data_IF_635632393160
#
_entry.id   IF_635632393160
#
_cell.length_a   1.000
_cell.length_b   1.000
_cell.length_c   1.000
_cell.angle_alpha   90.00
_cell.angle_beta   90.00
_cell.angle_gamma   90.00
#
_symmetry.space_group_name_H-M   'P 1'
#
loop_
_entity.id
_entity.type
_entity.pdbx_description
1 polymer ?
#
# COMPACT_ATOMS: atom_id res chain seq x y z
N UNK A 1 -13.52 -8.76 20.86
CA UNK A 1 -11.63 -8.82 21.83
C UNK A 1 -11.50 -7.60 21.12
N UNK A 2 -10.61 -6.55 22.04
CA UNK A 2 -10.42 -5.68 21.54
C UNK A 2 -9.07 -5.64 21.36
N UNK A 3 -8.66 -5.43 20.08
CA UNK A 3 -7.43 -5.13 19.16
C UNK A 3 -6.39 -4.32 20.12
N UNK A 4 -5.30 -4.57 20.83
CA UNK A 4 -4.45 -3.43 21.27
C UNK A 4 -3.75 -2.11 20.21
N UNK A 5 -3.12 -1.14 20.73
CA UNK A 5 -2.93 -0.52 19.62
C UNK A 5 -1.76 -0.83 18.96
N UNK A 6 -1.83 -0.84 17.76
CA UNK A 6 -1.00 -1.29 16.44
C UNK A 6 0.10 -0.16 16.33
N UNK A 7 1.20 -0.72 16.90
CA UNK A 7 2.33 0.30 16.40
C UNK A 7 2.77 0.61 15.15
N UNK A 8 3.04 1.76 14.78
CA UNK A 8 3.91 2.49 13.72
C UNK A 8 5.23 2.45 13.56
N UNK A 9 5.58 2.69 12.03
CA UNK A 9 6.95 3.24 12.08
C UNK A 9 6.62 3.85 10.71
N UNK A 10 7.96 4.52 10.27
CA UNK A 10 7.96 5.96 9.40
C UNK A 10 8.39 4.89 8.08
N UNK A 11 7.79 5.04 6.72
CA UNK A 11 9.15 4.99 5.93
C UNK A 11 8.78 5.39 4.85
N UNK A 12 10.28 5.85 3.97
CA UNK A 12 9.89 6.72 2.57
C UNK A 12 8.87 6.53 1.88
N UNK A 13 7.99 7.76 1.61
CA UNK A 13 7.01 7.72 0.36
C UNK A 13 7.30 7.36 -0.73
N UNK A 14 7.03 6.20 -1.45
CA UNK A 14 7.31 5.92 -2.79
C UNK A 14 6.85 6.24 -3.59
N UNK A 15 5.93 6.81 -4.35
CA UNK A 15 5.25 7.78 -4.87
C UNK A 15 5.71 9.37 -5.14
N UNK A 16 6.15 9.79 -4.17
CA UNK A 16 7.18 10.90 -4.75
C UNK A 16 8.37 10.79 -4.06
N UNK A 17 8.96 9.69 -3.59
CA UNK A 17 10.27 9.60 -3.60
C UNK A 17 11.06 10.18 -2.79
N UNK A 18 10.10 10.37 -1.60
CA UNK A 18 11.13 11.14 -0.29
C UNK A 18 10.47 12.76 -0.55
N UNK A 19 10.10 13.50 -1.93
CA UNK A 19 10.01 14.76 -1.95
C UNK A 19 8.90 15.85 -1.42
N UNK A 20 8.33 15.16 -1.01
CA UNK A 20 7.18 15.94 -0.46
C UNK A 20 6.22 16.68 -1.59
N UNK A 21 6.37 16.54 -2.83
CA UNK A 21 6.03 17.32 -4.29
C UNK A 21 5.17 16.20 -4.99
N UNK A 22 4.39 16.45 -5.65
CA UNK A 22 3.21 15.59 -6.56
C UNK A 22 3.94 15.52 -7.67
N UNK A 23 4.87 13.84 -7.83
CA UNK A 23 5.61 13.56 -8.98
C UNK A 23 5.16 14.39 -10.49
N UNK A 24 4.09 14.59 -11.04
CA UNK A 24 3.53 14.56 -11.60
C UNK A 24 2.80 16.34 -11.89
N UNK A 25 3.34 17.08 -10.49
CA UNK A 25 2.83 18.67 -10.63
C UNK A 25 1.53 18.68 -11.03
N UNK A 26 0.61 17.84 -10.45
CA UNK A 26 -0.70 17.99 -10.77
C UNK A 26 -1.46 18.63 -9.12
N UNK A 27 -2.26 19.91 -9.29
CA UNK A 27 -2.78 20.13 -10.15
C UNK A 27 -1.58 21.28 -10.61
N UNK A 28 -0.57 21.79 -9.74
CA UNK A 28 0.80 22.42 -10.17
C UNK A 28 2.32 21.98 -9.51
N UNK A 29 3.41 22.16 -10.32
CA UNK A 29 4.34 21.69 -10.06
C UNK A 29 4.95 22.34 -8.14
N UNK A 30 4.37 23.06 -7.49
CA UNK A 30 4.42 23.16 -6.70
C UNK A 30 3.49 21.88 -5.44
N UNK A 31 2.29 21.58 -6.37
CA UNK A 31 1.77 20.65 -5.52
C UNK A 31 2.33 19.77 -4.74
N UNK A 32 1.86 19.72 -2.82
CA UNK A 32 2.05 18.39 -2.42
C UNK A 32 1.41 17.09 -2.77
N UNK A 33 2.52 16.43 -2.27
CA UNK A 33 2.47 14.42 -2.31
C UNK A 33 0.60 14.47 -2.37
N UNK A 34 0.18 14.08 -2.44
CA UNK A 34 -1.14 13.74 -2.39
C UNK A 34 -1.11 12.13 -1.72
N UNK A 35 -0.12 11.40 -1.06
CA UNK A 35 -0.01 10.36 -0.45
C UNK A 35 0.54 10.44 1.02
N UNK A 36 1.90 11.47 0.84
CA UNK A 36 2.44 11.93 2.24
C UNK A 36 2.14 13.24 2.40
N UNK A 37 1.22 13.89 1.88
CA UNK A 37 0.72 15.46 2.56
C UNK A 37 1.92 16.08 2.34
N UNK A 38 2.60 16.63 1.72
CA UNK A 38 4.33 17.22 1.63
C UNK A 38 5.34 16.30 2.83
N UNK A 39 5.18 15.75 3.83
CA UNK A 39 5.82 15.04 4.80
C UNK A 39 7.42 14.27 3.80
N UNK A 40 6.80 13.52 2.84
CA UNK A 40 8.03 12.67 2.05
C UNK A 40 8.16 11.28 2.77
N UNK A 41 7.56 11.07 4.07
CA UNK A 41 7.15 9.98 4.67
C UNK A 41 6.17 9.66 4.70
N UNK A 42 5.55 8.07 4.77
CA UNK A 42 4.36 7.73 5.37
C UNK A 42 4.24 6.77 6.37
N UNK A 43 3.15 6.64 7.36
CA UNK A 43 3.27 5.26 8.47
C UNK A 43 2.38 4.39 7.60
N UNK A 44 3.40 3.49 8.42
CA UNK A 44 2.62 1.83 8.48
C UNK A 44 3.10 1.35 9.34
N UNK A 45 2.02 0.28 9.44
CA UNK A 45 2.29 -1.00 11.04
C UNK A 45 3.16 -1.58 11.14
N UNK A 46 3.81 -1.41 12.21
CA UNK A 46 5.14 -2.24 12.28
C UNK A 46 4.88 -3.70 12.33
N UNK A 47 4.52 -4.31 11.08
CA UNK A 47 4.99 -5.57 10.71
C UNK A 47 5.76 -6.27 9.66
N UNK A 48 6.05 -7.10 9.11
CA UNK A 48 6.76 -7.61 8.08
C UNK A 48 6.12 -7.00 6.84
N UNK A 49 6.31 -6.68 6.10
CA UNK A 49 6.12 -5.95 4.39
C UNK A 49 6.93 -6.48 3.67
N UNK A 50 6.19 -6.43 2.12
CA UNK A 50 6.38 -6.89 1.05
C UNK A 50 6.60 -6.00 -0.24
N UNK A 51 7.87 -5.62 -0.88
CA UNK A 51 7.68 -5.02 -2.55
C UNK A 51 5.92 -5.07 -2.75
N UNK A 52 5.26 -4.36 -2.94
CA UNK A 52 3.89 -3.88 -4.16
C UNK A 52 4.44 -4.33 -5.53
N UNK A 53 3.89 -5.61 -5.51
CA UNK A 53 4.01 -6.20 -7.09
C UNK A 53 3.71 -5.90 -8.38
N UNK A 54 2.17 -5.35 -7.77
CA UNK A 54 1.47 -4.54 -8.47
C UNK A 54 2.23 -3.42 -9.25
N UNK A 55 3.07 -2.50 -8.34
CA UNK A 55 3.55 -1.42 -8.97
C UNK A 55 4.78 -1.66 -8.65
N UNK A 56 5.69 -2.58 -8.51
CA UNK A 56 6.84 -2.70 -8.22
C UNK A 56 7.80 -2.19 -7.50
N UNK A 57 7.27 -1.37 -6.07
CA UNK A 57 7.60 -0.31 -5.06
C UNK A 57 7.63 0.76 -6.08
N UNK A 58 6.96 1.14 -6.47
CA UNK A 58 7.17 2.78 -7.60
C UNK A 58 6.23 3.36 -6.33
N UNK A 59 5.48 2.70 -6.16
CA UNK A 59 3.88 3.58 -5.46
C UNK A 59 3.12 4.04 -6.42
N UNK A 60 3.31 3.96 -7.79
CA UNK A 60 2.42 4.47 -8.89
C UNK A 60 1.38 3.60 -9.80
N UNK A 61 0.65 3.72 -10.17
CA UNK A 61 -0.35 3.15 -10.78
C UNK A 61 0.33 2.73 -12.39
N UNK A 62 0.76 1.62 -12.73
CA UNK A 62 1.07 1.82 -14.39
C UNK A 62 0.66 2.53 -15.39
N UNK A 63 1.32 3.25 -16.19
CA UNK A 63 0.45 4.20 -17.71
C UNK A 63 -0.28 5.26 -16.48
N UNK A 64 -0.43 5.45 -15.49
CA UNK A 64 -0.74 6.22 -14.72
C UNK A 64 -0.52 7.45 -13.96
N UNK A 65 -0.92 8.62 -13.29
CA UNK A 65 -0.82 9.40 -12.98
C UNK A 65 -1.22 9.41 -11.61
N UNK A 66 -1.61 8.44 -10.87
CA UNK A 66 -2.04 7.89 -10.11
C UNK A 66 -1.29 6.96 -8.99
N UNK A 67 -1.22 7.20 -7.70
CA UNK A 67 -1.46 6.64 -6.42
C UNK A 67 -1.48 4.68 -7.13
N UNK A 68 -0.69 3.76 -6.87
CA UNK A 68 -1.26 2.57 -6.84
C UNK A 68 -2.00 2.43 -5.86
N UNK A 69 -3.53 2.18 -6.87
CA UNK A 69 -4.87 1.45 -6.02
C UNK A 69 -4.40 0.16 -4.82
N UNK A 70 -3.33 -0.65 -5.39
CA UNK A 70 -3.05 -1.79 -4.00
C UNK A 70 -2.63 -1.26 -2.73
N UNK A 71 -0.99 -0.90 -3.19
CA UNK A 71 -0.27 -0.17 -1.74
C UNK A 71 -0.65 1.57 -1.35
N UNK A 72 -1.54 1.72 -2.18
CA UNK A 72 -2.20 3.52 -1.54
C UNK A 72 -0.49 4.37 -1.82
N UNK A 73 0.32 4.14 -2.83
CA UNK A 73 1.51 5.37 -3.37
C UNK A 73 2.90 4.48 -1.98
N UNK A 74 2.45 3.45 -1.22
CA UNK A 74 3.54 3.35 -0.11
C UNK A 74 4.38 2.52 -1.09
N UNK A 75 4.33 1.55 -2.00
CA UNK A 75 5.37 0.75 -2.61
C UNK A 75 5.22 -0.44 -2.28
N UNK A 76 4.55 -0.79 -1.18
CA UNK A 76 4.92 -2.28 0.19
C UNK A 76 3.65 -2.05 0.43
N UNK A 77 3.23 -3.61 0.56
CA UNK A 77 2.00 -4.05 1.09
C UNK A 77 2.28 -4.75 2.71
N UNK A 78 1.28 -4.95 3.56
CA UNK A 78 2.04 -6.09 4.76
C UNK A 78 1.73 -7.50 4.10
N UNK A 79 3.08 -8.11 4.63
CA UNK A 79 2.97 -9.79 4.17
C UNK A 79 1.98 -10.26 5.14
N UNK A 80 1.34 -10.90 4.22
CA UNK A 80 -0.23 -11.34 5.04
C UNK A 80 0.25 -12.18 5.97
N UNK A 81 -0.49 -12.19 6.96
CA UNK A 81 -0.65 -13.73 8.08
C UNK A 81 -1.66 -14.19 8.10
N UNK A 82 -2.46 -13.48 7.47
CA UNK A 82 -3.82 -14.05 7.38
C UNK A 82 -4.00 -15.13 6.24
N UNK A 83 -3.88 -16.61 6.42
CA UNK A 83 -4.17 -17.42 5.64
C UNK A 83 -5.55 -16.80 4.55
N UNK A 84 -5.00 -16.84 3.23
CA UNK A 84 -6.16 -16.66 2.11
C UNK A 84 -7.35 -17.62 2.73
N UNK A 85 -8.52 -17.25 1.34
CA UNK A 85 -8.98 -19.03 0.98
C UNK A 85 -8.33 -20.20 1.16
N UNK A 86 -8.55 -21.36 2.22
CA UNK A 86 -7.87 -22.40 2.41
C UNK A 86 -8.14 -22.88 1.05
N UNK A 87 -7.52 -22.50 -0.41
CA UNK A 87 -8.09 -23.56 -1.68
C UNK A 87 -9.04 -23.08 -2.21
N UNK A 88 -9.23 -23.73 -3.59
CA UNK A 88 -10.66 -23.57 -3.74
C UNK A 88 -11.28 -24.80 -3.66
N UNK A 89 -12.92 -24.88 -2.95
CA UNK A 89 -13.19 -26.08 -2.84
C UNK A 89 -13.36 -27.24 -4.14
N UNK A 90 -13.13 -28.47 -4.25
CA UNK A 90 -13.12 -28.73 -5.63
C UNK A 90 -14.58 -29.35 -5.45
N UNK A 91 -15.62 -28.89 -4.75
CA UNK A 91 -17.67 -29.47 -5.09
C UNK A 91 -17.97 -28.48 -5.37
N UNK A 92 -17.92 -27.16 -5.14
CA UNK A 92 -18.23 -25.64 -5.85
C UNK A 92 -17.59 -24.80 -6.41
N UNK A 93 -16.24 -25.21 -6.51
CA UNK A 93 -15.53 -24.04 -7.19
C UNK A 93 -15.05 -22.63 -6.97
N UNK A 94 -15.36 -22.26 -5.58
CA UNK A 94 -15.63 -21.24 -4.94
C UNK A 94 -14.36 -21.06 -4.08
N UNK A 95 -13.59 -19.92 -3.50
CA UNK A 95 -12.36 -19.76 -2.50
C UNK A 95 -13.31 -20.47 -1.40
N UNK A 96 -12.59 -21.27 -0.66
CA UNK A 96 -13.09 -21.65 0.64
C UNK A 96 -13.76 -20.76 1.73
N UNK A 97 -14.32 -20.01 2.11
CA UNK A 97 -14.42 -18.86 2.36
C UNK A 97 -14.23 -19.52 4.51
N UNK A 98 -13.25 -19.03 4.95
CA UNK A 98 -12.78 -19.43 6.26
C UNK A 98 -13.57 -18.73 7.08
N UNK A 99 -14.38 -18.98 8.31
CA UNK A 99 -15.45 -18.62 9.33
C UNK A 99 -14.54 -17.17 9.84
N UNK A 100 -15.56 -16.37 9.69
CA UNK A 100 -15.17 -14.78 10.36
C UNK A 100 -15.44 -15.11 11.59
#
# INVERSE_FOLDING_TARGET
MKKGPIKSKEITCAFCKGKGIDPFGIPSKMSSCQVCWGKGKVAIADIPHETCSACKGTGIFEHHRLPCSVCKGKGMVPKDRREGPKGMDIETGLPGIGNY
#
